data_IF_644644278613
#
_entry.id   IF_644644278613
#
_cell.length_a   1.000
_cell.length_b   1.000
_cell.length_c   1.000
_cell.angle_alpha   90.00
_cell.angle_beta   90.00
_cell.angle_gamma   90.00
#
_symmetry.space_group_name_H-M   'P 1'
#
loop_
_entity.id
_entity.type
_entity.pdbx_description
1 polymer ?
#
# COMPACT_ATOMS: atom_id res chain seq x y z
N UNK A 1 -8.83 -18.01 4.29
CA UNK A 1 -7.82 -18.56 4.38
C UNK A 1 -7.09 -17.29 4.64
N UNK A 2 -6.77 -16.35 6.32
CA UNK A 2 -5.53 -15.77 6.38
C UNK A 2 -4.59 -16.58 6.70
N UNK A 3 -4.04 -16.53 5.35
CA UNK A 3 -2.20 -17.45 5.78
C UNK A 3 -1.71 -16.28 6.99
N UNK A 4 -1.70 -16.41 7.82
CA UNK A 4 -0.85 -15.57 9.27
C UNK A 4 1.01 -16.36 9.41
N UNK A 5 1.04 -17.29 8.36
CA UNK A 5 2.49 -17.52 8.34
C UNK A 5 3.81 -17.06 8.18
N UNK A 6 3.45 -15.90 7.57
CA UNK A 6 4.75 -15.10 7.51
C UNK A 6 4.58 -13.59 7.21
N UNK A 7 4.03 -12.84 8.09
CA UNK A 7 4.00 -11.19 8.26
C UNK A 7 3.13 -10.56 6.69
N UNK A 8 2.24 -11.18 6.27
CA UNK A 8 1.54 -11.17 4.86
C UNK A 8 -0.24 -11.55 5.26
N UNK A 9 -0.51 -9.98 4.58
CA UNK A 9 -2.21 -10.10 5.20
C UNK A 9 -2.59 -9.46 3.47
N UNK A 10 -3.45 -10.90 3.11
CA UNK A 10 -4.22 -10.32 1.67
C UNK A 10 -5.72 -9.49 2.18
N UNK A 11 -5.78 -8.52 1.24
CA UNK A 11 -7.00 -7.81 1.43
C UNK A 11 -7.69 -7.68 0.20
N UNK A 12 -6.90 -8.44 -1.05
CA UNK A 12 -7.55 -8.46 -1.98
C UNK A 12 -9.14 -8.30 -2.47
N UNK A 13 -9.47 -7.88 -3.03
CA UNK A 13 -11.31 -8.11 -3.59
C UNK A 13 -12.13 -7.51 -2.49
N UNK A 14 -12.29 -6.50 -2.07
CA UNK A 14 -12.56 -6.17 -0.65
C UNK A 14 -13.40 -4.22 -1.11
N UNK A 15 -13.79 -3.87 -0.01
CA UNK A 15 -14.00 -2.80 0.60
C UNK A 15 -13.37 -2.02 1.15
N UNK A 16 -12.35 -2.65 1.42
CA UNK A 16 -10.77 -2.27 2.52
C UNK A 16 -10.98 -0.89 2.61
N UNK A 17 -11.22 -0.03 4.23
CA UNK A 17 -11.30 1.02 4.70
C UNK A 17 -10.46 0.85 5.94
N UNK A 18 -9.05 1.27 5.78
CA UNK A 18 -8.16 1.09 6.61
C UNK A 18 -8.22 2.38 8.00
N UNK A 19 -8.39 2.79 9.04
CA UNK A 19 -8.25 3.40 10.10
C UNK A 19 -7.14 3.21 10.83
N UNK A 20 -6.61 3.95 11.75
CA UNK A 20 -5.31 4.34 12.58
C UNK A 20 -5.10 2.72 13.19
N UNK A 21 -6.09 2.47 14.10
CA UNK A 21 -6.69 1.69 15.07
C UNK A 21 -5.99 -0.09 14.54
N UNK A 22 -6.97 0.08 13.16
CA UNK A 22 -6.58 -1.09 12.16
C UNK A 22 -4.86 -1.06 11.54
N UNK A 23 -4.55 -0.31 11.26
CA UNK A 23 -2.89 0.09 10.92
C UNK A 23 -2.34 -0.37 12.05
N UNK A 24 -2.16 0.16 13.07
CA UNK A 24 -1.33 0.12 14.57
C UNK A 24 -1.57 -1.31 14.91
N UNK A 25 -3.14 -2.11 14.51
CA UNK A 25 -3.04 -3.43 14.98
C UNK A 25 -2.28 -4.56 14.29
N UNK A 26 -2.00 -4.09 12.71
CA UNK A 26 -1.14 -4.56 11.66
C UNK A 26 0.11 -4.29 11.60
N UNK A 27 0.62 -3.31 12.74
CA UNK A 27 1.91 -2.85 12.92
C UNK A 27 3.16 -4.30 12.38
N UNK A 28 2.60 -5.37 13.07
CA UNK A 28 3.60 -6.52 12.01
C UNK A 28 3.61 -7.16 10.82
N UNK A 29 2.96 -6.78 10.42
CA UNK A 29 2.82 -7.07 8.42
C UNK A 29 3.15 -6.23 7.96
N UNK A 30 4.38 -7.11 7.28
CA UNK A 30 5.36 -7.39 6.14
C UNK A 30 4.86 -6.74 4.58
N UNK A 31 3.97 -7.81 4.23
CA UNK A 31 3.42 -7.79 3.18
C UNK A 31 1.96 -7.81 2.57
N UNK A 32 1.25 -6.45 2.20
CA UNK A 32 -0.23 -5.67 2.47
C UNK A 32 -0.27 -5.95 1.03
N UNK A 33 -1.35 -7.01 0.84
CA UNK A 33 -1.80 -6.72 -0.87
C UNK A 33 -3.18 -6.53 -0.59
N UNK A 34 -3.72 -5.44 -1.90
CA UNK A 34 -4.57 -4.62 -1.55
C UNK A 34 -5.20 -4.46 -3.25
N UNK A 35 -5.37 -5.43 -4.07
CA UNK A 35 -5.29 -5.29 -5.63
C UNK A 35 -7.13 -5.54 -5.53
N UNK A 36 -7.56 -5.20 -6.48
CA UNK A 36 -8.87 -4.81 -6.72
C UNK A 36 -9.92 -4.19 -5.45
N UNK A 37 -9.10 -3.35 -5.11
CA UNK A 37 -10.22 -1.91 -3.74
C UNK A 37 -10.89 -1.43 -4.06
N UNK A 38 -11.02 -0.79 -5.52
CA UNK A 38 -11.19 0.35 -6.05
C UNK A 38 -10.73 1.61 -4.97
N UNK A 39 -9.44 1.38 -4.68
CA UNK A 39 -9.19 2.43 -3.75
C UNK A 39 -8.97 3.67 -4.63
N UNK A 40 -9.57 5.02 -4.28
CA UNK A 40 -9.54 6.33 -4.81
C UNK A 40 -7.97 7.08 -4.29
N UNK A 41 -7.62 7.16 -3.02
CA UNK A 41 -6.87 7.58 -2.65
C UNK A 41 -5.99 6.67 -1.62
N UNK A 42 -4.66 6.69 -1.37
CA UNK A 42 -3.87 5.55 -0.16
C UNK A 42 -4.32 5.92 1.05
N UNK A 43 -4.37 5.20 1.84
CA UNK A 43 -5.25 5.79 3.16
C UNK A 43 -3.66 6.23 3.98
N UNK A 44 -3.67 7.42 4.19
CA UNK A 44 -2.82 8.17 5.18
C UNK A 44 -2.10 7.29 6.43
N UNK A 45 -3.37 6.57 7.19
CA UNK A 45 -2.94 5.91 7.91
C UNK A 45 -1.72 4.40 8.04
N UNK A 46 -1.44 4.12 6.59
CA UNK A 46 -0.55 3.16 6.37
C UNK A 46 0.69 3.51 6.85
N UNK A 47 0.53 4.95 7.03
CA UNK A 47 2.19 5.12 7.55
C UNK A 47 2.64 4.98 8.92
N UNK A 48 1.66 4.09 9.13
CA UNK A 48 1.64 3.60 11.17
C UNK A 48 1.60 2.40 10.91
N UNK A 49 1.88 1.35 9.57
CA UNK A 49 2.43 0.30 9.58
C UNK A 49 4.02 0.04 9.48
N UNK A 50 4.86 0.63 10.86
CA UNK A 50 6.11 0.60 10.37
C UNK A 50 6.90 -0.88 10.14
N UNK A 51 6.22 -1.96 10.23
CA UNK A 51 7.27 -3.12 9.62
C UNK A 51 7.09 -3.44 8.23
N UNK A 52 6.23 -2.75 7.54
CA UNK A 52 5.74 -2.73 5.98
C UNK A 52 6.82 -2.64 5.24
N UNK A 53 6.77 -3.57 4.08
CA UNK A 53 8.00 -3.64 3.49
C UNK A 53 7.40 -3.90 1.96
N UNK A 54 6.05 -4.56 1.45
CA UNK A 54 5.81 -4.86 0.27
C UNK A 54 4.28 -4.42 0.46
N UNK A 55 3.67 -3.29 -0.24
CA UNK A 55 2.18 -3.06 -0.79
C UNK A 55 2.02 -3.15 -2.48
N UNK A 56 0.49 -4.11 -2.28
CA UNK A 56 0.16 -4.29 -3.53
C UNK A 56 -1.01 -3.24 -3.73
N UNK A 57 -1.23 -2.27 -4.25
CA UNK A 57 -2.00 -1.51 -4.69
C UNK A 57 -2.69 -1.83 -6.45
N UNK A 58 -2.80 -2.69 -7.16
CA UNK A 58 -2.67 -2.88 -8.20
C UNK A 58 -4.51 -3.12 -8.51
N UNK A 59 -4.87 -2.29 -9.64
CA UNK A 59 -6.06 -2.65 -10.37
C UNK A 59 -7.07 -1.38 -9.25
N UNK A 60 -6.22 -0.62 -8.42
CA UNK A 60 -7.09 0.14 -7.76
C UNK A 60 -7.54 1.14 -8.60
N UNK A 61 -7.98 2.82 -8.32
CA UNK A 61 -8.06 4.36 -8.82
C UNK A 61 -7.43 5.40 -8.47
N UNK A 62 -6.29 4.67 -7.62
CA UNK A 62 -5.32 5.83 -7.08
C UNK A 62 -4.70 6.66 -8.14
N UNK A 63 -4.56 8.20 -7.44
CA UNK A 63 -3.92 9.62 -8.31
C UNK A 63 -3.21 10.01 -8.05
N UNK A 64 -2.59 9.62 -6.45
CA UNK A 64 -1.94 10.30 -5.77
C UNK A 64 -1.24 9.79 -5.05
N UNK A 65 0.14 9.90 -4.62
CA UNK A 65 0.84 9.13 -3.51
C UNK A 65 0.89 10.36 -2.13
N UNK A 66 -0.08 10.00 -1.27
CA UNK A 66 0.52 10.78 0.28
C UNK A 66 1.58 11.16 0.37
N UNK A 67 2.04 12.07 1.22
CA UNK A 67 3.65 12.36 1.37
C UNK A 67 4.01 11.46 2.66
N UNK A 68 2.86 11.19 3.98
CA UNK A 68 3.38 10.14 4.56
C UNK A 68 4.11 8.82 4.00
N UNK A 69 3.24 8.17 3.21
CA UNK A 69 4.22 6.67 2.34
C UNK A 69 5.12 7.17 1.92
N UNK A 70 5.75 8.34 1.70
CA UNK A 70 7.20 8.60 1.37
C UNK A 70 8.34 8.67 2.48
N UNK A 71 7.55 9.11 3.66
CA UNK A 71 8.26 8.49 4.56
C UNK A 71 8.47 6.98 5.26
N UNK A 72 8.29 6.45 4.84
CA UNK A 72 7.92 5.39 5.33
C UNK A 72 8.88 4.21 4.64
N UNK A 73 10.60 4.54 5.11
CA UNK A 73 11.87 4.17 4.75
C UNK A 73 11.84 2.95 3.76
N UNK A 74 11.00 1.55 3.98
CA UNK A 74 11.18 0.35 3.69
C UNK A 74 10.29 -0.45 2.76
N UNK A 75 9.28 1.14 2.67
CA UNK A 75 8.12 0.36 1.45
C UNK A 75 8.94 0.51 0.51
N UNK A 76 8.28 -0.65 -0.19
CA UNK A 76 7.97 -1.07 -1.82
C UNK A 76 6.34 -0.94 -2.27
N UNK A 77 6.14 0.21 -3.38
CA UNK A 77 4.85 -0.27 -3.52
C UNK A 77 4.68 -1.25 -4.56
N UNK A 78 3.62 -1.69 -5.27
CA UNK A 78 3.39 -2.09 -6.52
C UNK A 78 2.32 -1.61 -7.00
N UNK A 79 2.27 -1.00 -8.23
CA UNK A 79 0.92 -0.41 -9.02
C UNK A 79 0.84 -1.00 -10.46
N UNK A 80 -0.29 -0.84 -11.13
CA UNK A 80 -0.26 -1.11 -12.10
C UNK A 80 -0.51 -0.24 -13.19
N UNK A 81 0.47 -0.75 -14.59
CA UNK A 81 0.79 0.31 -15.69
C UNK A 81 -0.57 0.54 -16.46
N UNK A 82 -0.10 2.15 -16.59
CA UNK A 82 -1.51 2.91 -16.86
C UNK A 82 -2.43 3.30 -16.07
N UNK A 83 -2.43 3.63 -14.31
CA UNK A 83 -2.79 4.90 -13.92
C UNK A 83 -1.66 5.89 -13.62
N UNK A 84 -2.14 7.06 -14.04
CA UNK A 84 -1.83 8.44 -13.93
C UNK A 84 -1.57 8.72 -12.60
N UNK A 85 -0.52 8.14 -11.38
CA UNK A 85 0.26 8.89 -9.99
C UNK A 85 0.34 9.92 -10.51
N UNK A 86 0.54 10.88 -9.92
CA UNK A 86 1.48 12.17 -9.87
C UNK A 86 2.33 11.35 -8.67
N UNK A 87 3.72 11.50 -8.92
CA UNK A 87 4.71 11.28 -8.37
C UNK A 87 5.78 12.29 -8.28
N UNK A 88 6.20 12.92 -7.70
CA UNK A 88 7.88 13.42 -7.14
C UNK A 88 8.66 12.16 -7.16
N UNK A 89 10.07 12.58 -7.32
CA UNK A 89 11.40 12.13 -7.56
C UNK A 89 11.27 11.06 -6.26
N UNK A 90 11.23 11.51 -5.37
CA UNK A 90 11.08 10.62 -4.09
C UNK A 90 10.35 9.51 -4.13
N UNK A 91 9.27 9.99 -4.47
CA UNK A 91 8.15 8.94 -4.82
C UNK A 91 8.38 7.82 -5.79
N UNK A 92 8.93 8.41 -6.90
CA UNK A 92 9.53 6.66 -8.31
C UNK A 92 10.29 5.88 -7.37
N UNK A 93 10.67 6.41 -6.36
CA UNK A 93 11.92 5.44 -5.96
C UNK A 93 10.91 3.78 -5.39
N UNK A 94 10.10 4.41 -4.84
CA UNK A 94 8.74 3.52 -4.11
C UNK A 94 8.33 2.30 -5.18
N UNK A 95 8.14 2.54 -6.44
CA UNK A 95 7.57 2.18 -7.24
C UNK A 95 8.12 0.79 -7.67
N UNK A 96 7.65 -0.10 -7.92
CA UNK A 96 8.78 -1.36 -9.19
C UNK A 96 7.47 -1.60 -10.34
N UNK A 97 7.88 -1.12 -11.50
CA UNK A 97 6.85 -2.14 -12.57
C UNK A 97 6.20 -0.49 -13.43
N UNK A 98 6.54 0.67 -13.15
CA UNK A 98 5.60 2.00 -13.51
C UNK A 98 6.62 2.26 -15.01
N UNK A 99 7.51 1.41 -15.34
CA UNK A 99 8.46 1.75 -16.33
C UNK A 99 7.82 0.98 -17.68
#
# INVERSE_FOLDING_TARGET
NIDKSVGLLNLSRNHVKLDKAQCNALSHVHTLILDVNHLKEFPAELACMSSLEVLNVSDNRLTQVPESLLQVTNLTVGARRGVYIELTLVGLSKFCGIV
#
